data_IF_257751972751
#
_entry.id   IF_257751972751
#
_cell.length_a   1.000
_cell.length_b   1.000
_cell.length_c   1.000
_cell.angle_alpha   90.00
_cell.angle_beta   90.00
_cell.angle_gamma   90.00
#
_symmetry.space_group_name_H-M   'P 1'
#
loop_
_entity.id
_entity.type
_entity.pdbx_description
1 polymer ?
#
# COMPACT_ATOMS: atom_id res chain seq x y z
N UNK A 1 94.46 23.93 -30.60
CA UNK A 1 93.35 23.68 -31.84
C UNK A 1 91.63 23.20 -32.12
N UNK A 2 91.05 23.99 -32.25
CA UNK A 2 90.59 24.71 -33.25
C UNK A 2 89.62 25.86 -32.55
N UNK A 3 89.48 27.12 -32.39
CA UNK A 3 89.10 28.32 -33.11
C UNK A 3 87.41 28.56 -33.34
N UNK A 4 86.77 29.30 -32.14
CA UNK A 4 85.81 30.55 -32.61
C UNK A 4 85.44 30.62 -33.77
N UNK A 5 84.08 30.98 -33.67
CA UNK A 5 83.68 31.84 -33.83
C UNK A 5 81.99 31.96 -33.46
N UNK A 6 81.23 33.10 -33.30
CA UNK A 6 78.80 32.60 -33.16
C UNK A 6 78.78 33.30 -34.11
N UNK A 7 77.44 33.55 -34.62
CA UNK A 7 76.30 34.33 -34.85
C UNK A 7 75.01 34.36 -34.22
N UNK A 8 75.68 35.95 -33.72
CA UNK A 8 74.22 36.97 -32.88
C UNK A 8 73.04 37.33 -33.96
N UNK A 9 72.02 37.72 -33.72
CA UNK A 9 70.99 38.55 -33.94
C UNK A 9 70.07 37.90 -34.87
N UNK A 10 68.96 37.94 -34.97
CA UNK A 10 68.12 38.28 -35.45
C UNK A 10 66.57 38.49 -34.80
N UNK A 11 66.48 39.65 -33.47
CA UNK A 11 65.01 40.02 -32.94
C UNK A 11 63.71 40.64 -33.77
N UNK A 12 62.84 39.77 -33.80
CA UNK A 12 61.78 40.07 -33.85
C UNK A 12 60.61 40.50 -33.11
N UNK A 13 60.36 41.19 -32.72
CA UNK A 13 58.92 41.77 -31.65
C UNK A 13 57.92 41.45 -32.64
N UNK A 14 57.43 40.56 -31.61
CA UNK A 14 55.69 40.22 -32.10
C UNK A 14 55.08 40.70 -30.69
N UNK A 15 54.10 41.97 -31.05
CA UNK A 15 53.09 42.52 -30.57
C UNK A 15 52.06 41.72 -29.68
N UNK A 16 51.45 42.11 -28.22
CA UNK A 16 50.96 41.52 -27.56
C UNK A 16 49.41 42.19 -28.02
N UNK A 17 48.63 40.59 -28.03
CA UNK A 17 46.85 41.03 -28.41
C UNK A 17 46.91 40.07 -26.94
N UNK A 18 45.88 41.27 -26.08
CA UNK A 18 45.53 41.38 -24.72
C UNK A 18 44.17 40.05 -24.85
N UNK A 19 43.75 39.14 -24.17
CA UNK A 19 42.65 38.46 -24.16
C UNK A 19 42.13 38.95 -22.79
N UNK A 20 40.40 39.73 -23.02
CA UNK A 20 40.11 39.57 -21.70
C UNK A 20 39.92 38.47 -20.72
N UNK A 21 39.40 38.95 -19.39
CA UNK A 21 38.50 38.31 -18.21
C UNK A 21 39.14 36.88 -18.05
N UNK A 22 39.60 36.75 -16.94
CA UNK A 22 38.95 35.55 -15.95
C UNK A 22 37.35 35.31 -16.06
N UNK A 23 37.44 34.26 -16.32
CA UNK A 23 36.02 33.37 -15.46
C UNK A 23 35.92 32.16 -14.73
N UNK A 24 36.62 32.47 -13.50
CA UNK A 24 36.24 31.19 -12.45
C UNK A 24 35.10 30.27 -12.81
N UNK A 25 35.96 29.31 -13.14
CA UNK A 25 34.59 28.06 -12.90
C UNK A 25 35.24 27.10 -12.21
N UNK A 26 35.28 27.36 -10.80
CA UNK A 26 34.86 26.25 -9.89
C UNK A 26 33.49 25.84 -10.34
N UNK A 27 33.37 24.60 -10.81
CA UNK A 27 32.70 23.44 -11.16
C UNK A 27 32.17 23.53 -9.64
N UNK A 28 31.21 24.59 -8.94
CA UNK A 28 30.33 23.56 -8.05
C UNK A 28 29.69 22.65 -8.29
N UNK A 29 30.34 21.49 -8.27
CA UNK A 29 29.32 20.42 -8.23
C UNK A 29 28.51 20.33 -6.55
N UNK A 30 27.42 21.13 -7.39
CA UNK A 30 26.52 21.37 -6.30
C UNK A 30 26.25 19.61 -6.08
N UNK A 31 26.25 19.86 -4.65
CA UNK A 31 25.95 18.60 -3.72
C UNK A 31 24.69 17.74 -4.35
N UNK A 32 24.67 16.89 -5.27
CA UNK A 32 23.79 15.77 -5.16
C UNK A 32 23.51 15.48 -3.79
N UNK A 33 22.54 16.46 -2.70
CA UNK A 33 22.08 15.74 -1.84
C UNK A 33 21.81 14.50 -1.53
N UNK A 34 22.01 13.50 -1.57
CA UNK A 34 21.80 11.80 -0.81
C UNK A 34 20.36 12.94 -0.05
N UNK A 35 19.43 12.55 -0.82
CA UNK A 35 17.81 12.70 0.70
C UNK A 35 18.30 11.84 1.69
N UNK A 36 18.92 12.17 1.99
CA UNK A 36 19.29 11.31 3.89
C UNK A 36 17.53 11.49 4.85
N UNK A 37 17.71 10.76 4.95
CA UNK A 37 16.22 10.45 5.71
C UNK A 37 15.63 11.28 7.24
N UNK A 38 17.12 11.81 7.12
CA UNK A 38 17.19 13.16 8.02
C UNK A 38 16.73 14.53 7.72
N UNK A 39 15.80 14.73 6.97
CA UNK A 39 15.67 16.04 6.09
C UNK A 39 13.89 15.84 6.22
N UNK A 40 13.66 14.78 7.07
CA UNK A 40 11.83 14.71 6.63
C UNK A 40 11.00 15.60 7.82
N UNK A 41 10.04 16.30 7.79
CA UNK A 41 9.39 17.17 8.61
C UNK A 41 8.60 16.07 9.84
N UNK A 42 9.27 15.64 10.22
CA UNK A 42 8.39 14.19 10.92
C UNK A 42 7.21 14.84 11.91
N UNK A 43 6.78 16.33 11.91
CA UNK A 43 5.35 16.40 12.32
C UNK A 43 4.66 16.71 10.69
N UNK A 44 5.06 16.34 9.64
CA UNK A 44 4.01 16.62 8.48
C UNK A 44 2.66 15.45 8.57
N UNK A 45 1.15 16.29 8.14
CA UNK A 45 0.31 15.15 8.29
C UNK A 45 -0.25 15.12 6.71
N UNK A 46 0.14 14.07 6.46
CA UNK A 46 -0.83 13.70 4.94
C UNK A 46 -2.16 14.64 5.04
N UNK A 47 -2.41 15.18 3.48
CA UNK A 47 -3.75 15.60 3.43
C UNK A 47 -3.94 16.85 3.45
N UNK A 48 -2.95 17.70 4.19
CA UNK A 48 -2.85 18.84 5.15
C UNK A 48 -2.87 20.23 3.84
N UNK A 49 -3.21 20.99 4.34
CA UNK A 49 -2.88 22.42 3.41
C UNK A 49 -1.02 22.63 3.71
N UNK A 50 -0.30 21.72 3.81
CA UNK A 50 0.88 21.96 3.81
C UNK A 50 1.90 23.04 3.00
N UNK A 51 3.14 23.10 2.31
CA UNK A 51 3.74 23.14 1.57
C UNK A 51 4.55 22.28 0.77
N UNK A 52 4.61 22.24 -0.41
CA UNK A 52 5.06 20.38 -1.26
C UNK A 52 6.23 19.54 -0.33
N UNK A 53 5.88 19.15 0.86
CA UNK A 53 6.80 18.25 0.99
C UNK A 53 6.83 17.27 0.07
N UNK A 54 8.33 16.60 0.38
CA UNK A 54 8.42 15.56 -0.71
C UNK A 54 7.82 14.11 -0.44
N UNK A 55 7.50 13.57 -1.79
CA UNK A 55 7.06 12.59 -1.32
C UNK A 55 7.45 11.19 -0.49
N UNK A 56 8.45 11.24 0.07
CA UNK A 56 9.40 10.29 1.00
C UNK A 56 9.01 10.46 2.60
N UNK A 57 8.53 11.70 2.63
CA UNK A 57 8.46 12.03 4.04
C UNK A 57 7.09 12.26 4.34
N UNK A 58 6.06 12.24 3.40
CA UNK A 58 4.62 12.33 3.37
C UNK A 58 4.18 11.38 2.29
N UNK A 59 2.99 10.75 2.49
CA UNK A 59 2.39 10.03 1.20
C UNK A 59 1.73 10.98 0.38
N UNK A 60 2.25 11.54 -0.69
CA UNK A 60 1.09 12.44 -2.25
C UNK A 60 -0.30 12.02 -1.64
N UNK A 61 -0.92 10.61 -2.14
CA UNK A 61 -2.30 10.44 -1.55
C UNK A 61 -2.50 9.81 -0.37
N UNK A 62 -2.82 11.04 0.60
CA UNK A 62 -2.93 10.67 2.26
C UNK A 62 -3.91 9.98 2.91
N UNK A 63 -4.98 10.05 2.15
CA UNK A 63 -5.67 8.87 3.05
C UNK A 63 -6.08 7.53 2.87
N UNK A 64 -5.62 6.98 4.08
CA UNK A 64 -5.27 5.62 3.99
C UNK A 64 -6.65 5.15 4.66
N UNK A 65 -7.18 3.57 4.07
CA UNK A 65 -8.10 3.38 4.14
C UNK A 65 -7.69 1.84 5.02
N UNK A 66 -8.07 1.36 6.09
CA UNK A 66 -7.94 0.16 6.21
C UNK A 66 -9.19 -0.59 6.02
N UNK A 67 -9.00 -1.78 5.83
CA UNK A 67 -10.18 -2.66 5.75
C UNK A 67 -10.38 -3.93 6.33
N UNK A 68 -10.70 -4.15 7.29
CA UNK A 68 -10.92 -5.24 7.82
C UNK A 68 -12.05 -6.09 7.59
N UNK A 69 -11.80 -7.56 7.50
CA UNK A 69 -13.21 -8.44 7.25
C UNK A 69 -13.68 -9.43 8.55
N UNK A 70 -14.88 -9.78 8.37
CA UNK A 70 -15.18 -11.01 9.42
C UNK A 70 -15.87 -12.04 8.79
N UNK A 71 -14.53 -13.22 8.44
CA UNK A 71 -14.70 -14.30 7.59
C UNK A 71 -15.18 -15.26 8.02
N UNK A 72 -16.14 -16.28 8.27
CA UNK A 72 -16.60 -17.07 8.98
C UNK A 72 -15.34 -18.42 8.93
N UNK A 73 -14.62 -18.62 8.10
CA UNK A 73 -14.10 -19.85 7.95
C UNK A 73 -12.20 -19.56 8.06
N UNK A 74 -11.98 -18.37 7.75
CA UNK A 74 -10.34 -17.72 8.40
C UNK A 74 -10.41 -17.04 9.17
N UNK A 75 -8.82 -16.89 9.76
CA UNK A 75 -8.54 -16.86 10.71
C UNK A 75 -8.86 -16.89 12.10
N UNK A 76 -8.25 -16.31 13.32
CA UNK A 76 -8.77 -16.50 14.57
C UNK A 76 -10.13 -16.60 15.22
N UNK A 77 -10.92 -17.05 15.64
CA UNK A 77 -12.32 -17.17 16.18
C UNK A 77 -12.68 -15.75 17.10
N UNK A 78 -11.53 -15.37 17.66
CA UNK A 78 -11.27 -13.79 18.14
C UNK A 78 -10.78 -12.70 17.53
N UNK A 79 -10.37 -12.57 15.70
CA UNK A 79 -10.19 -11.35 15.38
C UNK A 79 -10.83 -11.63 13.88
N UNK A 80 -10.67 -9.76 14.00
CA UNK A 80 -11.03 -9.97 12.26
C UNK A 80 -9.92 -10.24 11.40
N UNK A 81 -9.79 -10.24 10.18
CA UNK A 81 -8.36 -10.57 9.19
C UNK A 81 -8.24 -9.08 8.56
N UNK A 82 -7.36 -8.87 7.75
CA UNK A 82 -7.10 -7.82 6.88
C UNK A 82 -7.98 -8.29 5.73
N UNK A 83 -8.35 -7.16 4.63
CA UNK A 83 -8.62 -7.20 3.47
C UNK A 83 -7.21 -6.37 2.77
N UNK A 84 -7.36 -5.38 3.03
CA UNK A 84 -6.45 -4.76 2.92
C UNK A 84 -6.06 -2.79 3.56
N UNK A 85 -5.10 -2.78 3.02
CA UNK A 85 -4.47 -0.71 3.06
C UNK A 85 -4.53 -0.19 2.14
N UNK A 86 -5.57 0.53 1.81
CA UNK A 86 -5.92 1.54 0.63
C UNK A 86 -5.35 2.99 0.53
N UNK A 87 -4.46 3.27 -0.36
CA UNK A 87 -4.14 4.80 -0.58
C UNK A 87 -5.43 5.51 -0.97
N UNK A 88 -6.22 6.47 -0.99
CA UNK A 88 -6.82 7.37 -1.56
C UNK A 88 -6.76 8.46 -2.31
N UNK A 89 -6.87 9.40 -2.49
CA UNK A 89 -6.85 10.67 -3.10
C UNK A 89 -7.68 11.46 -1.42
N UNK A 90 -7.05 12.61 -1.53
CA UNK A 90 -7.39 13.34 -0.33
C UNK A 90 -8.43 13.53 -0.11
N UNK A 91 -9.15 13.36 -1.25
CA UNK A 91 -10.69 13.79 -0.98
C UNK A 91 -11.43 12.87 -1.22
N UNK A 92 -11.11 11.78 -0.74
CA UNK A 92 -12.04 10.12 -0.84
C UNK A 92 -12.18 9.24 -2.76
N UNK A 93 -11.27 10.38 -3.60
CA UNK A 93 -11.59 9.46 -4.95
C UNK A 93 -10.65 8.30 -4.60
N UNK A 94 -10.73 7.73 -5.40
CA UNK A 94 -10.00 6.23 -5.38
C UNK A 94 -8.53 6.56 -6.60
N UNK A 95 -7.61 5.65 -6.30
CA UNK A 95 -6.24 5.93 -6.95
C UNK A 95 -6.67 4.95 -8.65
N UNK A 96 -5.66 5.28 -9.17
CA UNK A 96 -6.04 4.11 -10.45
C UNK A 96 -5.80 2.79 -10.67
N UNK A 97 -7.24 2.77 -11.11
CA UNK A 97 -7.43 0.87 -10.73
C UNK A 97 -6.87 -0.11 -10.99
N UNK A 98 -5.50 0.40 -11.79
CA UNK A 98 -4.36 -1.03 -12.07
C UNK A 98 -3.15 -0.60 -11.21
N UNK A 99 -3.35 0.71 -10.32
CA UNK A 99 -1.92 0.39 -9.29
C UNK A 99 -1.19 1.92 -9.85
N UNK A 100 -0.10 2.05 -9.42
CA UNK A 100 0.50 3.47 -9.77
C UNK A 100 1.99 3.61 -10.28
N UNK A 101 2.19 2.15 -10.43
CA UNK A 101 3.29 1.52 -10.74
C UNK A 101 3.77 0.65 -11.93
N UNK A 102 3.54 0.04 -12.82
CA UNK A 102 3.40 -1.46 -13.14
C UNK A 102 4.89 -2.14 -12.92
N UNK A 103 6.06 -0.76 -12.98
CA UNK A 103 7.34 -1.76 -13.19
C UNK A 103 7.16 -2.13 -11.66
N UNK A 104 6.91 -1.75 -10.50
CA UNK A 104 7.26 -2.67 -9.24
C UNK A 104 6.01 -3.57 -8.88
N UNK A 105 4.66 -3.90 -10.02
CA UNK A 105 4.54 -5.24 -10.01
C UNK A 105 5.30 -6.60 -9.72
N UNK A 106 4.43 -7.42 -9.02
CA UNK A 106 5.13 -8.42 -8.21
C UNK A 106 4.09 -9.64 -8.51
N UNK A 107 4.13 -10.99 -8.97
CA UNK A 107 3.65 -12.18 -8.78
C UNK A 107 3.83 -12.65 -7.44
N UNK A 108 5.08 -12.91 -7.18
CA UNK A 108 6.11 -13.94 -6.28
C UNK A 108 5.64 -14.09 -4.49
N UNK A 109 5.25 -12.54 -3.94
CA UNK A 109 4.85 -12.16 -2.98
C UNK A 109 5.31 -12.80 -1.58
N UNK A 110 4.70 -14.00 -1.86
CA UNK A 110 5.43 -15.01 -0.65
C UNK A 110 6.71 -15.10 -0.47
N UNK A 111 7.08 -14.95 -1.27
CA UNK A 111 8.47 -15.31 -1.97
C UNK A 111 9.22 -14.29 -1.00
N UNK A 112 8.99 -13.45 -1.69
CA UNK A 112 10.05 -11.76 -1.37
C UNK A 112 9.37 -11.62 -0.06
N UNK A 113 8.36 -11.90 0.55
CA UNK A 113 7.53 -11.28 2.29
C UNK A 113 8.77 -12.25 3.05
N UNK A 114 8.79 -13.82 2.82
CA UNK A 114 9.71 -14.83 3.05
C UNK A 114 10.89 -14.69 2.93
N UNK A 115 11.79 -14.06 2.37
CA UNK A 115 12.97 -13.68 2.36
C UNK A 115 12.95 -12.11 3.08
N UNK A 116 12.36 -11.43 3.22
CA UNK A 116 12.24 -10.43 3.87
C UNK A 116 11.93 -10.42 5.86
N UNK A 117 10.93 -11.05 6.38
CA UNK A 117 10.61 -11.23 7.45
C UNK A 117 9.61 -12.66 7.49
N UNK A 118 10.40 -14.24 7.93
CA UNK A 118 9.49 -15.16 7.93
C UNK A 118 8.26 -15.40 8.89
N UNK A 119 8.54 -14.50 9.96
CA UNK A 119 7.49 -14.09 11.02
C UNK A 119 6.11 -13.21 10.70
N UNK A 120 6.35 -12.32 9.93
CA UNK A 120 5.41 -11.67 8.86
C UNK A 120 4.74 -12.40 7.89
N UNK A 121 5.91 -13.10 6.73
CA UNK A 121 4.76 -14.35 6.41
C UNK A 121 4.14 -15.25 7.01
N UNK A 122 4.45 -15.87 8.42
CA UNK A 122 3.01 -16.62 9.23
C UNK A 122 2.23 -15.75 9.70
N UNK A 123 2.70 -14.56 10.16
CA UNK A 123 1.01 -13.56 10.23
C UNK A 123 0.32 -13.49 9.47
N UNK A 124 0.67 -12.99 8.31
CA UNK A 124 -0.11 -12.97 6.82
C UNK A 124 -0.60 -13.96 6.78
N UNK A 125 -0.53 -15.11 6.85
CA UNK A 125 -1.25 -16.50 6.52
C UNK A 125 -2.27 -16.76 7.26
N UNK A 126 -2.36 -16.36 8.57
CA UNK A 126 -2.99 -16.30 9.87
C UNK A 126 -4.07 -15.24 9.54
N UNK A 127 -3.15 -14.22 9.73
CA UNK A 127 -4.28 -12.62 9.66
C UNK A 127 -4.58 -11.51 8.25
N UNK A 128 -4.25 -12.04 7.21
CA UNK A 128 -4.46 -11.95 6.06
C UNK A 128 -4.71 -12.78 5.12
N UNK A 129 -5.33 -13.79 5.04
CA UNK A 129 -5.98 -14.89 4.17
C UNK A 129 -6.90 -14.23 2.75
N UNK A 130 -6.58 -15.50 1.70
CA UNK A 130 -7.50 -15.52 0.93
C UNK A 130 -8.77 -16.03 0.83
N UNK A 131 -10.56 -15.55 1.05
CA UNK A 131 -11.26 -16.73 0.92
C UNK A 131 -11.65 -16.98 -0.47
N UNK A 132 -10.82 -16.91 -1.30
CA UNK A 132 -11.40 -16.91 -2.74
C UNK A 132 -10.53 -18.06 -3.97
N UNK A 133 -9.17 -17.17 -3.68
CA UNK A 133 -8.04 -17.48 -4.70
C UNK A 133 -6.97 -18.04 -3.36
N UNK A 134 -5.90 -18.73 -3.76
CA UNK A 134 -4.64 -18.51 -3.47
C UNK A 134 -4.14 -17.24 -2.53
N UNK A 135 -3.26 -17.34 -1.34
CA UNK A 135 -3.15 -16.34 -0.76
C UNK A 135 -1.80 -15.63 -1.32
N UNK A 136 -1.05 -15.79 -2.21
CA UNK A 136 -0.28 -15.33 -3.10
C UNK A 136 -0.66 -14.33 -3.93
N UNK A 137 -1.53 -14.78 -4.89
CA UNK A 137 -2.67 -14.33 -5.86
C UNK A 137 -3.23 -13.17 -5.08
N UNK A 138 -3.73 -13.44 -3.85
CA UNK A 138 -5.07 -12.30 -3.59
C UNK A 138 -3.23 -11.03 -3.14
N UNK A 139 -2.35 -11.27 -2.21
CA UNK A 139 -1.16 -10.76 -1.52
C UNK A 139 -0.47 -9.74 -2.99
N UNK A 140 -0.27 -10.35 -3.94
CA UNK A 140 -0.11 -9.59 -5.69
C UNK A 140 -1.18 -8.73 -5.58
N UNK A 141 -2.28 -9.00 -5.60
CA UNK A 141 -3.79 -7.89 -5.87
C UNK A 141 -3.43 -6.68 -4.82
N UNK A 142 -3.39 -7.20 -3.98
CA UNK A 142 -2.93 -5.96 -2.70
C UNK A 142 -2.08 -4.65 -3.25
N UNK A 143 -0.60 -5.91 -3.28
CA UNK A 143 -0.02 -5.18 -4.18
C UNK A 143 0.18 -4.21 -4.75
N UNK A 144 -0.04 -4.82 -6.03
CA UNK A 144 -0.07 -4.19 -7.65
C UNK A 144 -0.88 -2.78 -7.35
N UNK A 145 -1.89 -3.06 -6.91
CA UNK A 145 -3.04 -2.27 -7.10
C UNK A 145 -2.88 -1.07 -6.28
N UNK A 146 -2.63 -1.47 -4.93
CA UNK A 146 -2.99 -0.65 -3.35
C UNK A 146 -1.25 -0.44 -2.94
N UNK A 147 -0.27 -1.18 -2.83
CA UNK A 147 0.57 -1.11 -2.58
C UNK A 147 1.93 -0.24 -3.08
N UNK A 148 1.43 -0.32 -4.71
CA UNK A 148 2.63 0.63 -5.00
C UNK A 148 2.13 1.90 -5.67
N UNK A 149 1.25 1.88 -4.80
CA UNK A 149 0.83 3.77 -4.58
C UNK A 149 0.73 4.51 -3.57
N UNK A 150 1.92 3.75 -2.59
CA UNK A 150 2.52 4.73 -1.41
C UNK A 150 3.28 4.89 -1.55
N UNK A 151 3.66 6.53 -1.57
CA UNK A 151 4.98 6.91 -2.11
C UNK A 151 5.78 7.24 -1.42
N UNK A 152 5.13 6.74 -0.28
CA UNK A 152 6.57 6.73 0.79
C UNK A 152 7.48 5.77 0.47
N UNK A 153 7.15 4.52 0.27
CA UNK A 153 7.33 3.30 0.16
C UNK A 153 8.57 3.22 -1.12
N UNK A 154 8.48 4.00 -2.22
CA UNK A 154 9.33 3.88 -3.50
C UNK A 154 10.50 3.62 -3.01
N UNK A 155 11.24 2.73 -3.83
CA UNK A 155 12.89 2.29 -4.07
C UNK A 155 13.78 4.10 -3.54
N UNK A 156 13.46 4.98 -4.25
CA UNK A 156 14.06 6.38 -4.14
C UNK A 156 14.51 6.57 -2.66
N UNK A 157 13.39 6.82 -1.69
CA UNK A 157 13.19 7.14 -0.13
C UNK A 157 14.05 6.09 0.45
N UNK A 158 14.73 5.06 0.01
CA UNK A 158 15.63 4.43 0.77
C UNK A 158 17.00 4.60 0.22
N UNK A 159 16.84 5.63 -0.29
CA UNK A 159 18.25 6.08 -1.14
C UNK A 159 19.48 4.85 -1.08
N UNK A 160 20.38 5.04 -1.00
CA UNK A 160 21.90 3.94 -1.01
C UNK A 160 21.41 2.61 -0.46
N UNK A 161 20.87 2.54 0.86
CA UNK A 161 20.36 1.48 1.43
C UNK A 161 19.45 0.63 0.67
N UNK A 162 18.55 0.88 -0.48
CA UNK A 162 17.71 -0.14 -1.21
C UNK A 162 17.93 -1.00 -1.13
N UNK A 163 17.29 -2.14 -1.30
CA UNK A 163 17.40 -3.89 -1.62
C UNK A 163 16.08 -4.30 -2.66
N UNK A 164 16.53 -4.87 -3.62
CA UNK A 164 15.76 -5.23 -4.51
C UNK A 164 14.12 -5.73 -3.70
N UNK A 165 13.14 -5.25 -4.15
CA UNK A 165 11.87 -5.32 -3.41
C UNK A 165 11.90 -5.35 -1.61
N UNK A 166 12.45 -4.62 -0.99
CA UNK A 166 12.37 -4.15 0.34
C UNK A 166 10.93 -3.56 0.64
N UNK A 167 10.49 -2.62 -0.19
CA UNK A 167 9.22 -2.03 -0.22
C UNK A 167 8.31 -2.67 -0.07
N UNK A 168 8.29 -3.59 -0.88
CA UNK A 168 7.22 -4.89 -0.46
C UNK A 168 7.02 -5.15 0.72
N UNK A 169 7.96 -5.33 1.72
CA UNK A 169 7.83 -6.91 2.69
C UNK A 169 7.47 -5.11 3.81
N UNK A 170 8.45 -3.95 3.57
CA UNK A 170 8.05 -2.75 4.24
C UNK A 170 6.44 -2.72 4.37
N UNK A 171 5.83 -2.54 2.90
CA UNK A 171 4.63 -2.28 3.05
C UNK A 171 3.41 -3.56 3.49
N UNK A 172 3.62 -4.64 3.28
CA UNK A 172 2.75 -5.57 4.32
C UNK A 172 3.25 -5.34 5.64
N UNK A 173 4.54 -4.83 6.58
CA UNK A 173 4.64 -4.95 7.70
C UNK A 173 4.31 -3.75 8.27
N UNK A 174 4.03 -2.40 7.38
CA UNK A 174 2.83 -1.19 8.16
C UNK A 174 1.97 -1.76 8.13
N UNK A 175 1.57 -2.78 7.50
CA UNK A 175 0.01 -2.89 6.98
C UNK A 175 -0.37 -4.07 8.52
N UNK A 176 0.44 -4.75 9.11
CA UNK A 176 0.48 -5.67 10.50
C UNK A 176 0.20 -4.39 11.66
N UNK A 177 1.24 -3.34 11.28
CA UNK A 177 1.27 -2.49 12.60
C UNK A 177 -0.10 -1.89 12.49
N UNK A 178 -0.83 -1.42 11.71
CA UNK A 178 -1.80 -0.67 11.59
C UNK A 178 -3.09 -2.02 12.02
N UNK A 179 -2.96 -2.76 11.73
CA UNK A 179 -3.70 -3.77 12.09
C UNK A 179 -3.67 -4.12 13.74
N UNK A 180 -2.78 -4.67 14.05
CA UNK A 180 -2.33 -4.57 15.23
C UNK A 180 -2.97 -3.24 16.10
N UNK A 181 -2.64 -2.02 15.38
CA UNK A 181 -2.93 -1.17 16.43
C UNK A 181 -4.55 -0.70 16.75
N UNK A 182 -4.96 -1.17 15.55
CA UNK A 182 -6.61 -1.15 15.35
C UNK A 182 -7.16 -2.22 15.35
N UNK A 183 -7.06 -3.16 16.66
CA UNK A 183 -8.08 -4.22 16.66
C UNK A 183 -9.43 -4.13 16.77
N UNK A 184 -10.07 -4.47 16.05
CA UNK A 184 -11.78 -4.35 16.02
C UNK A 184 -12.65 -5.52 16.70
N UNK A 185 -12.13 -6.50 16.75
CA UNK A 185 -12.06 -7.67 18.44
C UNK A 185 -12.67 -7.02 19.57
N UNK A 186 -11.34 -6.50 20.20
CA UNK A 186 -11.20 -6.27 21.03
C UNK A 186 -11.90 -5.04 21.63
N UNK A 187 -11.91 -3.90 20.81
CA UNK A 187 -12.45 -2.40 20.71
C UNK A 187 -14.47 -3.11 20.77
N UNK A 188 -14.66 -3.79 19.85
CA UNK A 188 -16.48 -4.54 20.06
C UNK A 188 -16.55 -4.87 21.63
N UNK A 189 -15.54 -6.16 21.92
CA UNK A 189 -15.48 -6.75 23.12
C UNK A 189 -16.18 -6.21 24.56
N UNK A 190 -14.97 -4.95 24.55
CA UNK A 190 -14.98 -4.24 25.85
C UNK A 190 -16.17 -3.44 26.23
N UNK A 191 -17.03 -3.16 24.93
CA UNK A 191 -18.23 -2.88 24.68
C UNK A 191 -19.29 -3.86 25.47
N UNK A 192 -18.84 -5.27 25.35
CA UNK A 192 -19.45 -6.26 25.30
C UNK A 192 -20.19 -6.92 23.93
N UNK A 193 -19.60 -6.20 23.21
CA UNK A 193 -20.25 -6.65 21.78
C UNK A 193 -19.55 -7.90 21.09
N UNK A 194 -20.09 -9.27 21.14
CA UNK A 194 -19.00 -10.63 21.05
C UNK A 194 -20.08 -11.09 20.10
N UNK A 195 -19.36 -12.42 19.40
CA UNK A 195 -19.98 -13.31 18.31
C UNK A 195 -20.98 -13.88 18.55
N UNK A 196 -21.52 -14.25 17.90
CA UNK A 196 -22.94 -14.95 18.15
C UNK A 196 -24.53 -14.23 18.51
N UNK A 197 -24.24 -12.80 18.15
CA UNK A 197 -25.43 -12.03 18.79
C UNK A 197 -25.75 -10.90 17.82
N UNK A 198 -26.84 -10.62 17.45
CA UNK A 198 -27.14 -9.25 17.25
C UNK A 198 -27.13 -7.93 17.79
N UNK A 199 -26.56 -7.04 17.12
CA UNK A 199 -26.40 -5.73 17.86
C UNK A 199 -26.78 -4.70 16.56
N UNK A 200 -27.91 -3.18 17.54
CA UNK A 200 -27.85 -2.32 16.89
C UNK A 200 -26.48 -1.75 16.11
N UNK A 201 -26.75 -1.17 14.71
CA UNK A 201 -25.76 -0.35 14.34
C UNK A 201 -25.18 0.63 14.74
N UNK A 202 -25.81 1.12 15.36
CA UNK A 202 -25.21 2.19 16.28
C UNK A 202 -24.38 1.91 17.51
N UNK A 203 -24.77 0.80 17.73
CA UNK A 203 -23.65 0.23 19.28
C UNK A 203 -22.30 -0.55 18.73
N UNK A 204 -22.22 -0.82 17.38
CA UNK A 204 -21.01 -1.20 16.75
C UNK A 204 -20.26 0.01 16.13
N UNK A 205 -21.09 0.69 15.55
CA UNK A 205 -20.14 2.25 15.45
C UNK A 205 -19.54 2.78 16.51
N UNK A 206 -20.51 2.83 17.71
CA UNK A 206 -20.70 3.96 18.73
C UNK A 206 -19.06 3.31 19.87
N UNK A 207 -19.19 1.43 19.26
CA UNK A 207 -18.14 0.80 20.19
C UNK A 207 -16.32 1.29 19.74
N UNK A 208 -16.36 0.88 18.51
CA UNK A 208 -15.43 1.69 17.55
C UNK A 208 -15.00 3.29 17.65
N UNK A 209 -16.02 4.14 17.86
CA UNK A 209 -15.87 5.29 18.28
C UNK A 209 -15.17 5.29 19.62
N UNK A 210 -15.78 4.96 20.35
CA UNK A 210 -15.85 5.26 22.02
C UNK A 210 -13.52 4.42 21.87
N UNK A 211 -13.80 3.68 21.63
CA UNK A 211 -12.13 2.75 21.98
C UNK A 211 -10.98 2.41 21.40
N UNK A 212 -11.35 3.00 19.85
CA UNK A 212 -10.18 3.29 18.63
C UNK A 212 -10.44 4.74 18.85
N UNK A 213 -10.98 6.01 18.74
CA UNK A 213 -11.36 6.78 18.42
C UNK A 213 -11.57 7.03 16.58
N UNK A 214 -12.35 6.54 16.14
CA UNK A 214 -12.43 5.42 14.89
C UNK A 214 -13.89 6.11 14.61
N UNK A 215 -14.26 6.89 13.52
CA UNK A 215 -16.03 6.59 13.07
C UNK A 215 -15.61 5.45 11.70
N UNK A 216 -16.32 4.45 12.06
CA UNK A 216 -16.18 3.59 10.92
C UNK A 216 -17.09 3.39 9.99
N UNK A 217 -17.22 2.66 8.87
CA UNK A 217 -18.04 2.29 8.29
C UNK A 217 -18.20 1.38 7.82
N UNK A 218 -19.47 0.23 8.06
CA UNK A 218 -19.83 -1.16 8.21
C UNK A 218 -20.39 -1.61 7.53
N UNK A 219 -19.83 -2.64 6.22
CA UNK A 219 -20.30 -3.50 5.05
C UNK A 219 -21.44 -4.90 5.88
N UNK A 220 -22.49 -5.07 5.18
CA UNK A 220 -23.40 -6.16 5.75
C UNK A 220 -23.48 -7.14 4.42
N UNK A 221 -23.73 -8.11 4.47
CA UNK A 221 -24.23 -9.35 3.37
C UNK A 221 -25.76 -9.42 4.05
N UNK A 222 -26.56 -8.98 3.80
CA UNK A 222 -27.94 -9.32 4.47
C UNK A 222 -28.10 -8.88 5.51
N UNK A 223 -27.68 -9.12 6.09
CA UNK A 223 -27.91 -8.81 7.90
C UNK A 223 -26.47 -9.21 8.65
N UNK A 224 -25.62 -9.51 7.90
CA UNK A 224 -24.61 -9.77 8.63
C UNK A 224 -23.04 -9.48 8.39
N UNK A 225 -22.19 -8.96 9.49
CA UNK A 225 -21.13 -7.91 8.95
C UNK A 225 -19.97 -8.80 8.17
N UNK A 226 -19.65 -8.02 7.17
CA UNK A 226 -18.67 -8.72 6.57
C UNK A 226 -17.46 -7.34 6.44
N UNK A 227 -17.64 -6.08 6.60
CA UNK A 227 -16.45 -5.51 6.77
C UNK A 227 -16.53 -4.61 7.70
N UNK A 228 -15.28 -3.77 8.14
CA UNK A 228 -14.94 -2.61 8.82
C UNK A 228 -14.32 -2.05 7.78
N UNK A 229 -14.56 -0.71 7.68
CA UNK A 229 -13.67 0.49 6.83
C UNK A 229 -13.06 1.39 7.91
N UNK A 230 -11.61 1.84 8.09
CA UNK A 230 -11.60 3.00 9.08
C UNK A 230 -10.52 3.85 8.04
N UNK A 231 -10.60 5.14 8.21
CA UNK A 231 -9.84 6.22 7.25
C UNK A 231 -8.73 6.48 8.53
N UNK A 232 -7.78 6.96 8.12
CA UNK A 232 -6.44 7.28 8.35
C UNK A 232 -5.77 8.63 7.93
N UNK A 233 -5.09 9.44 8.31
CA UNK A 233 -4.23 10.48 7.74
C UNK A 233 -2.61 9.75 8.04
N UNK A 234 -1.66 9.83 7.49
CA UNK A 234 -0.08 9.61 8.39
C UNK A 234 0.34 10.98 8.29
N UNK A 235 0.87 11.12 9.63
CA UNK A 235 2.08 11.77 10.30
C UNK A 235 3.42 10.89 9.92
N UNK A 236 4.22 11.71 9.27
CA UNK A 236 5.49 11.52 8.36
C UNK A 236 5.35 10.08 7.39
N UNK A 237 5.88 8.96 7.62
CA UNK A 237 5.76 8.42 6.71
C UNK A 237 5.26 6.81 7.49
N UNK A 238 4.97 6.56 8.24
CA UNK A 238 4.43 5.29 9.01
C UNK A 238 3.80 5.49 10.27
N UNK A 239 2.92 6.68 10.70
CA UNK A 239 2.41 7.19 12.06
C UNK A 239 0.73 7.23 11.61
N UNK A 240 -0.24 6.22 11.35
CA UNK A 240 -1.85 6.26 10.97
C UNK A 240 -2.12 7.19 11.89
N UNK A 241 -2.91 8.12 11.48
CA UNK A 241 -3.26 9.01 12.77
C UNK A 241 -4.68 8.90 12.58
N UNK A 242 -6.41 8.46 13.25
CA UNK A 242 -7.44 8.18 12.66
C UNK A 242 -7.79 9.90 11.59
N UNK A 243 -9.10 9.55 10.72
CA UNK A 243 -9.37 10.35 9.51
C UNK A 243 -10.81 10.41 9.84
N UNK A 244 -11.15 11.47 9.10
CA UNK A 244 -13.18 11.45 8.85
C UNK A 244 -13.25 10.73 8.10
N UNK A 245 -14.55 9.52 7.81
CA UNK A 245 -14.65 8.54 7.41
C UNK A 245 -15.68 8.78 6.39
N UNK A 246 -15.26 8.29 4.93
CA UNK A 246 -16.15 8.50 3.44
C UNK A 246 -17.08 7.72 3.35
N UNK A 247 -17.48 7.64 2.38
CA UNK A 247 -18.83 6.73 1.76
C UNK A 247 -20.11 6.87 3.02
N UNK A 248 -20.37 5.50 2.98
CA UNK A 248 -21.99 5.33 3.81
C UNK A 248 -22.03 4.02 4.43
N UNK A 249 -22.43 3.51 5.22
CA UNK A 249 -22.89 2.14 6.33
C UNK A 249 -23.36 1.60 5.27
N UNK A 250 -23.58 0.26 4.65
CA UNK A 250 -23.96 -1.00 4.13
C UNK A 250 -24.81 -1.90 4.99
N UNK A 251 -25.46 -1.32 6.05
CA UNK A 251 -25.98 -2.60 7.20
C UNK A 251 -27.42 -2.05 7.17
N UNK A 252 -28.12 -3.09 7.88
CA UNK A 252 -29.63 -2.59 8.23
C UNK A 252 -29.38 -1.93 9.72
N UNK A 253 -30.40 -1.43 10.35
CA UNK A 253 -30.19 -1.10 11.96
C UNK A 253 -29.85 -2.64 12.69
N UNK A 254 -29.90 -3.55 12.23
CA UNK A 254 -29.62 -4.57 13.59
C UNK A 254 -28.71 -5.55 12.67
N UNK A 255 -27.56 -5.70 13.05
CA UNK A 255 -26.43 -6.43 12.35
C UNK A 255 -26.49 -7.70 13.24
N UNK A 256 -26.35 -8.70 12.71
CA UNK A 256 -26.12 -10.09 12.73
C UNK A 256 -24.02 -9.93 13.04
N UNK A 257 -23.80 -10.51 14.11
CA UNK A 257 -22.35 -10.52 14.83
C UNK A 257 -21.97 -12.10 15.25
N UNK A 258 -21.99 -13.16 13.84
CA UNK A 258 -22.09 -14.72 14.02
C UNK A 258 -20.54 -15.00 14.38
N UNK A 259 -20.80 -15.93 15.48
CA UNK A 259 -19.77 -16.80 15.23
C UNK A 259 -18.89 -17.35 14.43
N UNK A 260 -17.10 -17.49 14.13
CA UNK A 260 -16.69 -18.01 13.29
C UNK A 260 -16.94 -19.39 12.96
N UNK A 261 -16.89 -19.95 12.26
CA UNK A 261 -17.16 -21.64 12.27
C UNK A 261 -15.53 -22.35 12.82
N UNK A 262 -15.68 -23.43 13.83
CA UNK A 262 -14.71 -24.43 14.22
C UNK A 262 -14.07 -24.55 13.27
N UNK A 263 -12.68 -24.36 12.81
CA UNK A 263 -11.82 -24.51 11.75
C UNK A 263 -11.72 -26.14 11.71
N UNK A 264 -12.55 -26.29 10.47
CA UNK A 264 -11.25 -28.06 9.87
C UNK A 264 -10.27 -27.36 9.61
N UNK A 265 -9.21 -28.27 10.08
CA UNK A 265 -7.99 -27.68 10.38
C UNK A 265 -7.06 -27.22 8.97
N UNK A 266 -6.66 -26.29 8.69
CA UNK A 266 -5.60 -25.67 8.28
C UNK A 266 -4.64 -26.91 7.54
N UNK A 267 -4.83 -27.55 6.71
CA UNK A 267 -4.39 -28.54 5.65
C UNK A 267 -4.24 -27.43 4.63
N UNK A 268 -3.16 -27.65 4.69
CA UNK A 268 -2.47 -26.47 2.91
C UNK A 268 -3.72 -27.56 1.86
N UNK A 269 -4.34 -26.63 1.80
CA UNK A 269 -4.34 -27.58 0.22
C UNK A 269 -3.51 -27.74 -1.02
N UNK A 270 -3.27 -28.51 -0.79
CA UNK A 270 -1.86 -29.24 -1.94
C UNK A 270 -2.86 -28.88 -3.17
N UNK A 271 -2.24 -27.75 -3.97
CA UNK A 271 -2.50 -27.80 -5.47
C UNK A 271 -2.04 -28.75 -6.25
N UNK A 272 -3.38 -29.73 -6.36
CA UNK A 272 -3.53 -30.20 -7.61
C UNK A 272 -3.17 -29.62 -9.13
N UNK A 273 -2.51 -29.72 -9.31
CA UNK A 273 -1.76 -28.70 -10.99
C UNK A 273 -3.46 -29.26 -12.28
N UNK A 274 -4.50 -29.28 -12.07
CA UNK A 274 -5.60 -29.40 -12.99
C UNK A 274 -5.09 -28.64 -14.04
N UNK A 275 -5.40 -29.14 -15.49
CA UNK A 275 -4.49 -28.25 -16.69
C UNK A 275 -5.94 -27.28 -16.92
N UNK A 276 -5.71 -26.39 -17.41
CA UNK A 276 -6.31 -25.06 -17.92
C UNK A 276 -7.71 -25.83 -18.49
N UNK A 277 -9.19 -25.50 -17.81
CA UNK A 277 -10.48 -25.77 -18.44
C UNK A 277 -11.10 -24.53 -19.01
N UNK A 278 -11.00 -24.28 -20.08
CA UNK A 278 -12.01 -23.00 -20.69
C UNK A 278 -12.91 -23.03 -20.10
N UNK A 279 -13.74 -21.74 -19.34
CA UNK A 279 -15.35 -22.02 -18.59
C UNK A 279 -15.86 -20.33 -19.60
N UNK A 280 -17.00 -21.52 -20.57
CA UNK A 280 -17.86 -20.65 -20.80
C UNK A 280 -18.53 -19.19 -19.90
N UNK A 281 -19.05 -18.22 -20.86
CA UNK A 281 -19.65 -16.83 -20.42
C UNK A 281 -21.24 -17.67 -20.14
N UNK A 282 -22.10 -17.51 -19.51
CA UNK A 282 -23.42 -17.31 -18.79
C UNK A 282 -23.86 -16.28 -17.60
N UNK A 283 -23.74 -14.90 -18.18
CA UNK A 283 -24.20 -13.94 -17.59
C UNK A 283 -25.93 -13.94 -17.90
N UNK A 284 -26.73 -14.94 -16.83
CA UNK A 284 -27.94 -14.76 -16.71
C UNK A 284 -28.45 -14.68 -15.21
N UNK A 285 -29.37 -13.79 -14.36
CA UNK A 285 -29.81 -14.05 -13.37
C UNK A 285 -29.14 -14.02 -12.05
N UNK A 286 -29.34 -11.98 -11.79
CA UNK A 286 -28.92 -11.57 -10.54
C UNK A 286 -29.08 -10.00 -10.41
N UNK A 287 -29.60 -9.16 -9.84
CA UNK A 287 -30.18 -7.91 -9.72
C UNK A 287 -29.17 -6.70 -9.50
N UNK A 288 -29.79 -5.84 -10.50
CA UNK A 288 -28.78 -4.66 -11.09
C UNK A 288 -27.64 -3.75 -10.50
N UNK A 289 -27.86 -3.71 -8.92
CA UNK A 289 -27.12 -2.92 -7.85
C UNK A 289 -25.58 -2.99 -7.47
N UNK A 290 -25.10 -4.15 -7.59
CA UNK A 290 -23.83 -4.39 -7.40
C UNK A 290 -23.08 -4.67 -7.91
N UNK A 291 -22.90 -3.44 -9.36
CA UNK A 291 -21.98 -3.29 -10.31
C UNK A 291 -20.69 -2.66 -10.21
N UNK A 292 -20.68 -1.28 -9.70
CA UNK A 292 -19.73 -0.40 -9.85
C UNK A 292 -18.33 -1.00 -8.62
N UNK A 293 -18.78 -0.68 -7.91
CA UNK A 293 -17.54 -1.59 -6.41
C UNK A 293 -16.63 -3.20 -6.91
N UNK A 294 -17.36 -3.99 -7.30
CA UNK A 294 -17.11 -5.20 -7.37
C UNK A 294 -17.17 -5.41 -9.11
N UNK A 295 -17.05 -5.24 -10.36
CA UNK A 295 -16.76 -5.12 -11.04
C UNK A 295 -15.04 -4.57 -11.46
N UNK A 296 -14.78 -3.91 -10.88
CA UNK A 296 -13.59 -3.42 -10.66
C UNK A 296 -12.60 -4.01 -10.17
N UNK A 297 -12.77 -4.92 -9.04
CA UNK A 297 -11.73 -5.95 -8.39
C UNK A 297 -11.75 -7.05 -9.22
N UNK A 298 -12.68 -7.50 -10.16
CA UNK A 298 -12.30 -9.15 -10.70
C UNK A 298 -12.02 -8.77 -11.68
N UNK A 299 -11.59 -8.09 -13.14
CA UNK A 299 -11.62 -7.64 -14.50
C UNK A 299 -10.02 -7.70 -14.36
N UNK A 300 -9.23 -8.03 -13.53
CA UNK A 300 -7.64 -8.50 -13.45
C UNK A 300 -6.91 -9.83 -13.85
N UNK A 301 -7.97 -10.67 -14.10
CA UNK A 301 -7.67 -12.12 -14.33
C UNK A 301 -7.49 -12.43 -16.22
N UNK A 302 -7.87 -11.50 -17.41
CA UNK A 302 -7.83 -12.03 -18.20
C UNK A 302 -7.06 -11.16 -19.17
N UNK A 303 -5.96 -12.14 -19.63
CA UNK A 303 -4.48 -11.87 -20.93
C UNK A 303 -5.36 -11.63 -22.20
N UNK A 304 -5.47 -10.11 -22.57
CA UNK A 304 -5.64 -9.65 -24.12
C UNK A 304 -4.94 -10.43 -24.99
N UNK A 305 -5.53 -11.62 -25.39
CA UNK A 305 -4.46 -11.65 -26.73
C UNK A 305 -5.20 -11.29 -28.04
N UNK A 306 -4.35 -10.50 -28.22
CA UNK A 306 -4.67 -10.04 -29.91
C UNK A 306 -4.88 -11.28 -31.16
N UNK A 307 -5.80 -11.60 -31.94
CA UNK A 307 -5.43 -12.21 -32.93
C UNK A 307 -6.16 -11.66 -33.90
N UNK A 308 -5.21 -11.71 -35.08
CA UNK A 308 -5.90 -10.65 -35.84
C UNK A 308 -7.39 -11.51 -37.03
N UNK A 309 -8.45 -11.30 -37.64
CA UNK A 309 -9.03 -11.30 -38.84
C UNK A 309 -9.20 -10.16 -39.23
#
# INVERSE_FOLDING_TARGET
>A
MVQVTPVLLALSVGLLSAGPAAAFVHGLRETANMFAPDSCPIDTVSCSNLPKVDSCCSPKNGLLVLSQQWDLNYGPQKSFTVHGLWPDLCNGDFLPRNGCDSGRNHHDIESIVRQHDKDLLSWMNTYWPSNRLGNNVFWAHEWNKHGTCVTTLEPRCYGDKYRPQQEVGDYFAQVRQVFSKYNIYQALSKQGIIPGASYPLANLIGALRRELNIEARITCRGRQIQEVHMWFHVKGTENYIPAEAHGSNRCPKLVVYPNKNRSRRSEPAEVEMVEAIEYVDTEDTMPQFNRLQWASEQQILSPKFMLTH
#
